data_IF_386154265525
#
_entry.id   IF_386154265525
#
_cell.length_a   1.000
_cell.length_b   1.000
_cell.length_c   1.000
_cell.angle_alpha   90.00
_cell.angle_beta   90.00
_cell.angle_gamma   90.00
#
_symmetry.space_group_name_H-M   'P 1'
#
loop_
_entity.id
_entity.type
_entity.pdbx_description
1 polymer ?
#
# COMPACT_ATOMS: atom_id res chain seq x y z
N UNK A 1 -16.13 -5.48 -4.12
CA UNK A 1 -16.28 -7.06 -4.53
C UNK A 1 -16.41 -7.23 -5.80
N UNK A 2 -16.70 -6.78 -6.77
CA UNK A 2 -16.69 -7.16 -8.29
C UNK A 2 -15.83 -8.03 -8.79
N UNK A 3 -14.68 -7.82 -8.56
CA UNK A 3 -12.96 -8.35 -8.94
C UNK A 3 -13.56 -9.94 -8.46
N UNK A 4 -13.83 -9.98 -7.34
CA UNK A 4 -14.20 -11.09 -6.58
C UNK A 4 -15.52 -12.16 -7.24
N UNK A 5 -16.50 -11.43 -7.73
CA UNK A 5 -17.74 -11.84 -8.13
C UNK A 5 -17.82 -12.24 -9.52
N UNK A 6 -16.65 -11.90 -9.93
CA UNK A 6 -16.55 -12.18 -11.73
C UNK A 6 -14.94 -13.26 -11.45
N UNK A 7 -14.50 -13.37 -10.32
CA UNK A 7 -13.33 -14.24 -10.96
C UNK A 7 -11.90 -13.49 -11.46
N UNK A 8 -12.05 -12.02 -11.76
CA UNK A 8 -10.39 -11.45 -12.41
C UNK A 8 -9.43 -11.99 -11.56
N UNK A 9 -8.38 -12.45 -12.52
CA UNK A 9 -6.62 -12.52 -11.84
C UNK A 9 -6.58 -10.80 -11.98
N UNK A 10 -6.74 -9.98 -10.95
CA UNK A 10 -6.42 -8.78 -10.89
C UNK A 10 -5.44 -8.72 -9.48
N UNK A 11 -4.14 -8.42 -10.05
CA UNK A 11 -3.25 -8.11 -8.34
C UNK A 11 -3.24 -6.79 -8.14
N UNK A 12 -3.19 -6.38 -7.04
CA UNK A 12 -3.78 -4.66 -6.24
C UNK A 12 -2.64 -4.94 -5.48
N UNK A 13 -1.75 -4.15 -4.97
CA UNK A 13 -1.02 -3.48 -5.32
C UNK A 13 -1.25 -2.18 -3.93
N UNK A 14 -1.20 -2.52 -2.76
CA UNK A 14 -1.23 -0.83 -1.63
C UNK A 14 0.20 -0.92 -1.28
N UNK A 15 0.94 0.52 -2.00
CA UNK A 15 1.87 1.10 -0.88
C UNK A 15 1.40 1.68 0.48
N UNK A 16 1.77 1.20 1.44
CA UNK A 16 0.97 2.01 2.80
C UNK A 16 2.10 2.59 3.15
N UNK A 17 2.16 3.74 3.00
CA UNK A 17 3.83 4.05 4.21
C UNK A 17 2.62 5.46 5.14
N UNK A 18 1.36 5.01 6.19
CA UNK A 18 0.98 5.73 6.24
C UNK A 18 0.74 7.38 6.45
N UNK A 19 0.31 7.97 5.06
CA UNK A 19 0.61 9.23 4.82
C UNK A 19 -0.21 9.33 3.47
N UNK A 20 -0.68 10.56 3.37
CA UNK A 20 -1.05 11.35 2.35
C UNK A 20 0.41 12.02 1.00
N UNK A 21 1.29 10.99 0.97
CA UNK A 21 2.27 11.53 0.97
C UNK A 21 3.18 12.65 -0.14
N UNK A 22 1.87 12.22 -1.13
CA UNK A 22 2.16 14.00 -1.91
C UNK A 22 2.03 15.19 -1.46
N UNK A 23 0.93 14.62 -1.06
CA UNK A 23 0.22 16.28 -0.29
C UNK A 23 1.36 16.80 0.85
N UNK A 24 2.33 15.52 1.68
CA UNK A 24 3.20 15.72 2.54
C UNK A 24 4.43 16.53 2.37
N UNK A 25 5.11 15.89 1.15
CA UNK A 25 5.77 16.33 -0.03
C UNK A 25 5.90 17.73 -0.09
N UNK A 26 4.91 18.51 -0.59
CA UNK A 26 4.61 19.65 -1.15
C UNK A 26 4.56 20.27 0.43
N UNK A 27 3.50 19.98 1.58
CA UNK A 27 3.43 20.53 2.71
C UNK A 27 5.40 20.91 3.34
N UNK A 28 6.06 20.09 2.79
CA UNK A 28 8.03 19.98 3.81
C UNK A 28 8.31 20.94 2.84
N UNK A 29 8.28 21.09 1.28
CA UNK A 29 8.44 22.24 0.57
C UNK A 29 8.42 23.31 1.16
N UNK A 30 7.48 23.86 1.19
CA UNK A 30 6.36 25.13 1.54
C UNK A 30 6.80 25.53 3.10
N UNK A 31 6.39 24.65 3.41
CA UNK A 31 6.15 24.68 5.13
C UNK A 31 6.82 23.94 6.14
N UNK A 32 8.01 24.04 5.99
CA UNK A 32 9.16 22.90 6.75
C UNK A 32 8.55 22.62 8.34
N UNK A 33 8.43 21.36 8.76
CA UNK A 33 7.84 21.24 10.31
C UNK A 33 6.40 21.40 10.50
N UNK A 34 5.80 21.54 8.95
CA UNK A 34 4.14 21.48 9.70
C UNK A 34 3.57 21.00 8.77
N UNK A 35 2.91 20.00 9.51
CA UNK A 35 2.22 18.72 8.57
C UNK A 35 0.74 18.42 8.89
N UNK A 36 0.48 19.51 8.49
CA UNK A 36 -1.00 19.11 9.38
C UNK A 36 -2.36 18.19 8.34
N UNK A 37 -2.72 17.26 9.00
CA UNK A 37 -3.55 16.60 8.35
C UNK A 37 -3.27 15.60 7.26
N UNK A 38 -1.88 14.92 7.15
CA UNK A 38 -1.32 14.20 6.24
C UNK A 38 -1.04 12.69 6.87
N UNK A 39 -1.06 12.23 8.18
CA UNK A 39 -0.60 11.12 8.71
C UNK A 39 -2.11 10.53 8.57
N UNK A 40 -2.12 9.20 8.59
CA UNK A 40 -3.16 8.41 8.35
C UNK A 40 -3.25 7.23 9.40
N UNK A 41 -4.10 7.38 10.03
CA UNK A 41 -4.25 5.97 10.97
C UNK A 41 -5.30 5.41 10.01
N UNK A 42 -4.58 4.32 9.57
CA UNK A 42 -5.05 3.13 8.56
C UNK A 42 -6.24 1.75 9.55
N UNK A 43 -6.96 1.49 8.62
CA UNK A 43 -7.35 0.50 8.98
C UNK A 43 -6.50 -0.76 8.49
N UNK A 44 -7.04 -2.23 9.41
CA UNK A 44 -6.22 -3.24 8.59
C UNK A 44 -6.70 -3.75 7.27
N UNK A 45 -6.01 -2.94 6.16
CA UNK A 45 -6.57 -3.42 5.28
C UNK A 45 -6.45 -4.90 4.43
N UNK A 46 -5.46 -5.80 4.90
CA UNK A 46 -5.36 -6.79 4.77
C UNK A 46 -7.28 -8.05 5.12
N UNK A 47 -7.62 -7.13 6.60
CA UNK A 47 -8.80 -7.84 6.82
C UNK A 47 -9.63 -7.27 5.93
N UNK A 48 -9.89 -6.59 5.61
CA UNK A 48 -10.69 -5.65 4.61
C UNK A 48 -10.57 -6.47 3.33
N UNK A 49 -9.72 -6.86 2.45
CA UNK A 49 -9.45 -7.86 1.48
C UNK A 49 -9.74 -8.73 1.29
N UNK A 50 -9.18 -9.58 2.64
CA UNK A 50 -9.96 -11.39 3.09
C UNK A 50 -11.15 -11.00 3.07
N UNK A 51 -12.14 -10.28 3.89
CA UNK A 51 -13.23 -9.74 3.89
C UNK A 51 -14.37 -9.40 2.63
N UNK A 52 -13.43 -9.23 1.65
CA UNK A 52 -14.46 -8.96 0.23
C UNK A 52 -13.94 -10.36 -0.58
N UNK A 53 -13.33 -11.62 0.15
CA UNK A 53 -13.12 -12.49 -0.57
C UNK A 53 -11.99 -12.66 -1.46
N UNK A 54 -11.25 -11.93 -1.06
CA UNK A 54 -9.73 -11.74 -1.72
C UNK A 54 -8.37 -12.45 -1.23
N UNK A 55 -7.52 -13.27 -1.87
CA UNK A 55 -5.98 -13.98 -1.15
C UNK A 55 -5.76 -12.72 -0.87
N UNK A 56 -5.18 -12.47 0.16
CA UNK A 56 -4.49 -11.07 0.77
C UNK A 56 -2.80 -11.70 1.63
N UNK A 57 -2.19 -10.58 1.47
CA UNK A 57 -0.84 -10.75 2.10
C UNK A 57 -0.16 -9.40 2.44
N UNK A 58 0.67 -9.52 3.52
CA UNK A 58 1.37 -7.91 4.05
C UNK A 58 2.81 -8.51 3.56
N UNK A 59 3.40 -7.15 2.81
CA UNK A 59 5.01 -7.52 2.54
C UNK A 59 5.44 -6.27 3.79
N UNK A 60 6.28 -6.37 4.46
CA UNK A 60 6.77 -5.54 5.31
C UNK A 60 8.28 -5.64 5.36
N UNK A 61 8.94 -6.19 4.30
CA UNK A 61 10.66 -6.56 3.83
C UNK A 61 10.47 -6.93 2.40
N UNK A 62 12.03 -6.28 2.17
CA UNK A 62 12.15 -6.13 0.40
C UNK A 62 12.41 -7.50 -0.23
N UNK A 63 13.08 -8.96 0.70
CA UNK A 63 13.53 -9.72 0.36
C UNK A 63 11.70 -10.61 -0.03
N UNK A 64 10.81 -10.69 0.54
CA UNK A 64 9.50 -10.48 0.37
C UNK A 64 8.83 -10.46 -1.25
N UNK A 65 9.44 -9.24 -1.87
CA UNK A 65 8.47 -8.67 -2.88
C UNK A 65 8.51 -9.75 -3.88
N UNK A 66 10.14 -10.32 -4.25
CA UNK A 66 9.73 -11.22 -5.62
C UNK A 66 8.77 -12.37 -5.47
N UNK A 67 9.03 -13.13 -4.09
CA UNK A 67 7.73 -13.70 -3.99
C UNK A 67 6.57 -13.78 -4.04
N UNK A 68 6.09 -12.56 -3.56
CA UNK A 68 4.64 -11.93 -3.23
C UNK A 68 4.32 -11.62 -4.77
N UNK A 69 4.54 -11.10 -5.84
CA UNK A 69 4.45 -10.60 -6.73
C UNK A 69 4.24 -12.04 -7.51
N UNK A 70 4.76 -13.21 -7.74
CA UNK A 70 4.95 -14.47 -8.31
C UNK A 70 4.40 -14.96 -7.90
N UNK A 71 3.02 -15.27 -6.71
CA UNK A 71 2.19 -15.25 -6.42
C UNK A 71 0.66 -14.91 -6.91
N UNK A 72 1.40 -13.68 -6.69
CA UNK A 72 -0.11 -12.48 -7.35
C UNK A 72 -0.07 -12.66 -8.54
N UNK A 73 0.89 -12.79 -8.89
CA UNK A 73 0.60 -12.66 -10.86
C UNK A 73 -0.10 -14.29 -11.41
N UNK A 74 0.27 -15.11 -10.66
CA UNK A 74 -0.02 -16.98 -10.42
C UNK A 74 -1.44 -16.88 -10.28
N UNK A 75 -2.06 -15.97 -9.46
CA UNK A 75 -3.30 -16.36 -8.68
C UNK A 75 -4.17 -16.19 -10.27
N UNK A 76 -5.49 -17.56 -10.09
CA UNK A 76 -6.27 -17.53 -11.00
C UNK A 76 -7.72 -16.69 -10.09
N UNK A 77 -7.56 -15.44 -9.38
CA UNK A 77 -8.56 -14.70 -8.71
C UNK A 77 -7.62 -13.52 -8.01
N UNK A 78 -8.68 -13.02 -7.60
CA UNK A 78 -8.05 -11.47 -6.87
C UNK A 78 -7.44 -11.56 -5.71
N UNK A 79 -6.18 -11.00 -6.05
CA UNK A 79 -4.94 -10.76 -5.04
C UNK A 79 -4.95 -9.73 -4.62
N UNK A 80 -4.43 -9.58 -3.61
CA UNK A 80 -4.29 -7.82 -3.00
C UNK A 80 -3.08 -8.36 -2.21
N UNK A 81 -1.81 -7.15 -2.29
CA UNK A 81 -0.26 -7.35 -1.57
C UNK A 81 -0.10 -5.68 -1.01
N UNK A 82 -0.67 -5.60 0.14
CA UNK A 82 -0.32 -4.16 1.23
C UNK A 82 1.49 -4.42 1.09
N UNK A 83 1.79 -3.79 0.75
CA UNK A 83 3.32 -3.01 0.81
C UNK A 83 3.39 -2.40 2.08
N UNK A 84 4.58 -2.72 3.19
CA UNK A 84 4.72 -1.42 4.08
C UNK A 84 6.07 -0.45 3.15
N UNK A 85 5.77 0.66 3.08
CA UNK A 85 6.52 1.45 2.63
C UNK A 85 7.08 2.69 3.53
N UNK A 86 8.34 3.02 3.38
CA UNK A 86 8.78 4.14 3.93
C UNK A 86 8.30 5.38 3.73
N UNK A 87 7.86 6.26 4.31
CA UNK A 87 7.52 7.73 4.03
C UNK A 87 8.27 8.36 3.70
N UNK A 88 9.84 8.33 4.57
CA UNK A 88 11.15 9.09 4.58
C UNK A 88 11.51 9.34 3.04
N UNK A 89 11.72 8.00 2.21
CA UNK A 89 12.32 7.72 1.43
C UNK A 89 11.36 8.60 0.41
N UNK A 90 10.50 9.17 0.48
CA UNK A 90 9.75 10.25 -0.58
C UNK A 90 10.08 11.25 -0.40
N UNK A 91 9.91 11.75 1.04
CA UNK A 91 10.66 13.20 1.07
C UNK A 91 12.15 13.49 1.05
N UNK A 92 12.01 15.25 1.04
CA UNK A 92 12.77 16.36 0.18
C UNK A 92 14.05 15.94 1.24
N UNK A 93 15.28 15.72 0.92
CA UNK A 93 16.42 15.31 2.08
C UNK A 93 16.44 17.02 2.69
N UNK A 94 16.66 17.11 4.06
CA UNK A 94 16.99 18.15 4.14
C UNK A 94 18.33 18.80 4.32
N UNK A 95 18.57 20.31 4.13
CA UNK A 95 19.81 20.42 3.70
C UNK A 95 20.43 21.13 5.09
#
# INVERSE_FOLDING_TARGET
IAAVQRRLPILFILANNGSYASIRIHQERAYPARHPGTDLFNPDFLAIAQGFGMTAERVEREDQIESALQRGLQADGPYFIEVMTSLQVSLPVQA
#
